data_IF_366067805994
#
_entry.id   IF_366067805994
#
_cell.length_a   1.000
_cell.length_b   1.000
_cell.length_c   1.000
_cell.angle_alpha   90.00
_cell.angle_beta   90.00
_cell.angle_gamma   90.00
#
_symmetry.space_group_name_H-M   'P 1'
#
loop_
_entity.id
_entity.type
_entity.pdbx_description
1 polymer ?
2 polymer ?
3 water ?
#
# COMPACT_ATOMS: atom_id res chain seq x y z
N UNK A 1 14.41 -11.39 -3.19
CA UNK A 1 14.52 -11.04 -4.61
C UNK A 1 13.54 -9.93 -4.99
N UNK A 2 12.30 -9.99 -4.49
CA UNK A 2 11.39 -8.85 -4.57
C UNK A 2 11.63 -7.98 -3.33
N UNK A 3 11.89 -6.70 -3.55
CA UNK A 3 12.29 -5.82 -2.45
C UNK A 3 11.75 -4.42 -2.67
N UNK A 4 11.84 -3.56 -1.65
CA UNK A 4 11.61 -2.14 -1.86
C UNK A 4 12.66 -1.64 -2.85
N UNK A 5 12.23 -0.87 -3.84
CA UNK A 5 13.13 -0.41 -4.90
C UNK A 5 14.02 0.74 -4.45
N UNK A 6 15.33 0.59 -4.61
CA UNK A 6 16.26 1.66 -4.33
C UNK A 6 16.25 2.77 -5.39
N UNK A 7 15.96 2.39 -6.63
CA UNK A 7 15.93 3.34 -7.73
C UNK A 7 14.63 4.13 -7.77
N UNK A 8 13.60 3.60 -7.14
CA UNK A 8 12.23 4.12 -7.29
C UNK A 8 11.59 4.45 -5.94
N UNK A 9 12.05 5.54 -5.32
CA UNK A 9 11.65 5.90 -3.96
C UNK A 9 11.86 7.39 -3.71
N UNK A 10 11.04 7.97 -2.84
CA UNK A 10 11.28 9.31 -2.36
C UNK A 10 12.59 9.34 -1.55
N UNK A 11 13.45 10.34 -1.79
CA UNK A 11 14.75 10.41 -1.11
C UNK A 11 14.65 10.53 0.42
N UNK A 12 13.60 11.15 0.93
CA UNK A 12 13.49 11.41 2.38
C UNK A 12 13.13 10.17 3.22
N UNK A 13 12.59 9.15 2.57
CA UNK A 13 12.21 7.92 3.27
C UNK A 13 13.44 7.13 3.69
N UNK A 14 13.38 6.51 4.87
CA UNK A 14 14.52 5.76 5.37
C UNK A 14 14.29 4.27 5.16
N UNK A 15 15.05 3.68 4.23
CA UNK A 15 14.92 2.27 3.88
C UNK A 15 15.94 1.45 4.65
N UNK A 16 15.52 0.29 5.15
CA UNK A 16 16.42 -0.55 5.93
C UNK A 16 17.42 -1.27 5.01
N UNK A 17 18.47 -1.81 5.60
CA UNK A 17 19.49 -2.53 4.84
C UNK A 17 18.89 -3.69 4.05
N UNK A 18 17.93 -4.40 4.65
CA UNK A 18 17.33 -5.54 3.98
C UNK A 18 16.25 -5.12 2.98
N UNK A 19 16.00 -3.82 2.92
CA UNK A 19 15.07 -3.25 1.95
C UNK A 19 13.66 -3.77 2.14
N UNK A 20 13.27 -4.06 3.39
CA UNK A 20 11.91 -4.53 3.68
C UNK A 20 11.21 -3.64 4.70
N UNK A 21 11.95 -2.74 5.32
CA UNK A 21 11.38 -1.81 6.29
C UNK A 21 11.61 -0.36 5.86
N UNK A 22 10.60 0.49 6.09
CA UNK A 22 10.70 1.90 5.74
C UNK A 22 10.13 2.80 6.83
N UNK A 23 10.81 3.92 7.09
CA UNK A 23 10.39 4.92 8.04
C UNK A 23 10.07 6.22 7.29
N UNK A 24 8.96 6.86 7.64
CA UNK A 24 8.55 8.05 6.93
C UNK A 24 9.21 9.30 7.48
N UNK A 25 9.02 10.43 6.81
CA UNK A 25 9.60 11.69 7.25
C UNK A 25 8.69 12.83 6.82
N UNK A 26 8.19 13.60 7.79
CA UNK A 26 7.30 14.72 7.52
C UNK A 26 6.18 14.38 6.52
N UNK A 27 5.93 15.28 5.57
CA UNK A 27 4.82 15.15 4.66
C UNK A 27 4.84 13.83 3.90
N UNK A 28 3.70 13.42 3.37
CA UNK A 28 3.61 12.17 2.63
C UNK A 28 4.62 12.06 1.51
N UNK A 29 5.22 10.88 1.42
CA UNK A 29 6.06 10.49 0.30
C UNK A 29 6.04 8.97 0.19
N UNK A 30 6.48 8.44 -0.95
CA UNK A 30 6.22 7.04 -1.32
C UNK A 30 7.45 6.26 -1.83
N UNK A 31 7.40 4.95 -1.65
CA UNK A 31 8.35 4.00 -2.26
C UNK A 31 7.57 2.84 -2.89
N UNK A 32 8.01 2.39 -4.07
CA UNK A 32 7.42 1.24 -4.75
C UNK A 32 8.34 0.02 -4.64
N UNK A 33 7.77 -1.18 -4.77
CA UNK A 33 8.58 -2.37 -4.77
C UNK A 33 9.35 -2.49 -6.11
N UNK A 34 10.32 -3.38 -6.14
CA UNK A 34 11.14 -3.61 -7.33
C UNK A 34 10.42 -4.29 -8.48
N UNK A 35 9.29 -4.95 -8.19
CA UNK A 35 8.59 -5.75 -9.19
C UNK A 35 7.10 -5.46 -9.16
N UNK A 36 6.47 -5.52 -10.31
CA UNK A 36 5.03 -5.33 -10.41
C UNK A 36 4.32 -6.44 -11.19
N UNK A 37 3.01 -6.30 -11.31
CA UNK A 37 2.17 -7.32 -11.90
C UNK A 37 1.14 -6.64 -12.82
N UNK A 38 0.79 -7.34 -13.90
CA UNK A 38 -0.09 -6.83 -14.94
C UNK A 38 -1.29 -7.75 -15.11
N UNK A 39 -1.13 -9.01 -14.70
CA UNK A 39 -2.12 -10.06 -14.96
C UNK A 39 -2.16 -11.07 -13.82
N UNK A 40 -3.35 -11.59 -13.50
CA UNK A 40 -3.49 -12.62 -12.50
C UNK A 40 -3.76 -12.04 -11.12
N UNK A 41 -3.81 -12.92 -10.11
CA UNK A 41 -4.13 -12.51 -8.75
C UNK A 41 -2.90 -12.62 -7.86
N UNK A 42 -2.64 -11.58 -7.08
CA UNK A 42 -1.38 -11.44 -6.36
C UNK A 42 -1.58 -10.89 -4.94
N UNK A 43 -0.62 -11.16 -4.07
CA UNK A 43 -0.78 -10.81 -2.67
C UNK A 43 0.54 -10.38 -2.01
N UNK A 44 0.45 -9.47 -1.05
CA UNK A 44 1.56 -9.19 -0.16
C UNK A 44 1.04 -8.66 1.17
N UNK A 45 1.91 -8.62 2.18
CA UNK A 45 1.54 -8.13 3.51
C UNK A 45 2.41 -6.95 3.94
N UNK A 46 1.84 -6.09 4.78
CA UNK A 46 2.62 -5.05 5.44
C UNK A 46 2.27 -5.09 6.91
N UNK A 47 3.29 -5.08 7.75
CA UNK A 47 3.11 -4.99 9.19
C UNK A 47 3.43 -3.57 9.64
N UNK A 48 2.58 -3.00 10.49
CA UNK A 48 2.86 -1.68 11.05
C UNK A 48 3.68 -1.85 12.32
N UNK A 49 4.99 -1.58 12.23
CA UNK A 49 5.89 -1.79 13.36
C UNK A 49 5.72 -0.72 14.42
N UNK A 50 5.59 0.53 13.98
CA UNK A 50 5.39 1.66 14.88
C UNK A 50 4.58 2.74 14.19
N UNK A 51 3.60 3.28 14.91
CA UNK A 51 2.74 4.32 14.37
C UNK A 51 2.07 5.11 15.51
N UNK A 52 2.78 6.10 16.06
CA UNK A 52 2.19 7.05 17.02
C UNK A 52 0.98 7.77 16.44
N UNK A 53 0.15 8.34 17.32
CA UNK A 53 -1.14 8.96 16.97
C UNK A 53 -1.05 10.07 15.93
N UNK A 54 0.11 10.69 15.78
CA UNK A 54 0.25 11.80 14.84
C UNK A 54 0.83 11.36 13.49
N UNK A 55 1.09 10.07 13.35
CA UNK A 55 1.63 9.54 12.11
C UNK A 55 0.58 8.75 11.34
N UNK A 56 0.87 8.43 10.09
CA UNK A 56 -0.13 7.73 9.28
C UNK A 56 0.49 7.09 8.06
N UNK A 57 -0.23 6.14 7.47
CA UNK A 57 0.21 5.49 6.26
C UNK A 57 -0.94 5.35 5.30
N UNK A 58 -0.61 5.32 4.01
CA UNK A 58 -1.55 4.96 2.96
C UNK A 58 -0.84 3.93 2.08
N UNK A 59 -1.40 2.72 2.06
CA UNK A 59 -0.74 1.57 1.50
C UNK A 59 -1.61 0.95 0.42
N UNK A 60 -0.98 0.32 -0.56
CA UNK A 60 -1.70 -0.29 -1.66
C UNK A 60 -0.84 -0.55 -2.87
N UNK A 61 -1.33 -0.08 -4.02
CA UNK A 61 -0.73 -0.42 -5.31
C UNK A 61 -0.60 0.84 -6.18
N UNK A 62 0.52 0.93 -6.91
CA UNK A 62 0.81 2.05 -7.79
C UNK A 62 1.41 1.59 -9.11
N UNK A 63 0.99 2.23 -10.20
CA UNK A 63 1.68 2.10 -11.47
C UNK A 63 2.92 2.97 -11.42
N UNK A 64 3.87 2.78 -12.36
CA UNK A 64 5.14 3.49 -12.37
C UNK A 64 5.03 5.02 -12.33
N UNK A 65 3.96 5.57 -12.89
CA UNK A 65 3.79 7.03 -12.90
C UNK A 65 3.18 7.65 -11.64
N UNK A 66 2.84 6.82 -10.65
CA UNK A 66 2.35 7.37 -9.38
C UNK A 66 3.38 8.30 -8.76
N UNK A 67 2.92 9.46 -8.32
CA UNK A 67 3.80 10.51 -7.78
C UNK A 67 4.47 10.09 -6.48
N UNK A 68 5.80 9.99 -6.48
CA UNK A 68 6.55 9.63 -5.26
C UNK A 68 6.51 10.71 -4.16
N UNK A 69 6.20 11.94 -4.55
CA UNK A 69 6.19 13.05 -3.60
C UNK A 69 4.76 13.46 -3.22
N UNK A 70 3.95 12.45 -2.88
CA UNK A 70 2.54 12.65 -2.58
C UNK A 70 2.02 11.37 -1.94
N UNK A 71 0.85 11.42 -1.28
CA UNK A 71 0.30 10.21 -0.66
C UNK A 71 -0.09 9.22 -1.74
N UNK A 72 0.06 7.92 -1.47
CA UNK A 72 -0.49 6.89 -2.35
C UNK A 72 -2.00 7.18 -2.51
N UNK A 73 -2.54 6.95 -3.70
CA UNK A 73 -3.93 7.30 -3.96
C UNK A 73 -4.16 8.75 -4.41
N UNK A 74 -3.08 9.51 -4.52
CA UNK A 74 -3.15 10.94 -4.87
C UNK A 74 -3.64 11.20 -6.32
N UNK A 75 -3.21 10.34 -7.24
CA UNK A 75 -3.48 10.56 -8.66
C UNK A 75 -4.17 9.35 -9.25
N UNK A 76 -4.25 9.24 -10.58
CA UNK A 76 -5.00 8.14 -11.18
C UNK A 76 -4.20 6.85 -11.21
N UNK A 77 -2.93 6.95 -10.84
CA UNK A 77 -2.00 5.82 -10.98
C UNK A 77 -1.95 4.91 -9.76
N UNK A 78 -2.62 5.29 -8.67
CA UNK A 78 -2.58 4.46 -7.47
C UNK A 78 -3.89 4.39 -6.69
N UNK A 79 -4.01 3.35 -5.86
CA UNK A 79 -5.17 3.12 -5.00
C UNK A 79 -4.66 2.77 -3.60
N UNK A 80 -5.18 3.42 -2.56
CA UNK A 80 -4.59 3.26 -1.23
C UNK A 80 -5.62 3.10 -0.13
N UNK A 81 -5.13 2.65 1.03
CA UNK A 81 -5.93 2.41 2.24
C UNK A 81 -5.27 3.18 3.40
N UNK A 82 -5.99 4.13 3.98
CA UNK A 82 -5.43 4.96 5.06
C UNK A 82 -5.59 4.37 6.47
N UNK A 83 -4.48 4.30 7.21
CA UNK A 83 -4.48 3.81 8.58
C UNK A 83 -5.51 4.53 9.42
N UNK A 84 -5.46 5.86 9.36
CA UNK A 84 -6.42 6.71 10.03
C UNK A 84 -7.80 6.54 9.36
N UNK A 85 -8.76 6.03 10.11
CA UNK A 85 -10.15 5.88 9.67
C UNK A 85 -10.45 4.80 8.58
N UNK A 86 -9.43 4.12 8.09
CA UNK A 86 -9.60 3.07 7.08
C UNK A 86 -10.17 3.55 5.75
N UNK A 87 -9.97 4.82 5.47
CA UNK A 87 -10.47 5.46 4.26
C UNK A 87 -9.73 4.93 3.04
N UNK A 88 -10.43 4.78 1.92
CA UNK A 88 -9.79 4.41 0.67
C UNK A 88 -9.58 5.64 -0.22
N UNK A 89 -8.42 5.73 -0.86
CA UNK A 89 -8.09 6.90 -1.68
C UNK A 89 -7.72 6.56 -3.12
N UNK A 90 -8.15 7.41 -4.04
CA UNK A 90 -7.83 7.31 -5.44
C UNK A 90 -8.16 8.65 -6.09
N UNK A 91 -7.23 9.18 -6.88
CA UNK A 91 -7.32 10.54 -7.42
C UNK A 91 -7.63 11.59 -6.34
N UNK A 92 -7.03 11.39 -5.16
CA UNK A 92 -7.19 12.29 -4.02
C UNK A 92 -8.61 12.35 -3.43
N UNK A 93 -9.47 11.39 -3.80
CA UNK A 93 -10.82 11.28 -3.24
C UNK A 93 -10.88 10.22 -2.14
N UNK A 94 -11.21 10.64 -0.93
CA UNK A 94 -11.29 9.71 0.18
C UNK A 94 -12.73 9.24 0.34
N UNK A 95 -12.92 7.92 0.42
CA UNK A 95 -14.25 7.35 0.62
C UNK A 95 -14.24 6.39 1.80
N UNK A 96 -15.37 6.27 2.49
CA UNK A 96 -15.48 5.29 3.57
C UNK A 96 -15.29 3.89 2.99
N UNK A 97 -14.54 3.08 3.73
CA UNK A 97 -14.23 1.74 3.30
C UNK A 97 -14.28 0.76 4.48
N UNK A 98 -13.35 0.90 5.43
CA UNK A 98 -13.37 0.00 6.58
C UNK A 98 -13.07 0.76 7.88
N UNK A 99 -12.88 0.03 8.97
CA UNK A 99 -12.34 0.63 10.17
C UNK A 99 -10.83 0.88 9.98
N UNK A 100 -10.27 1.77 10.76
CA UNK A 100 -8.86 2.09 10.65
C UNK A 100 -7.96 0.95 11.09
N UNK A 101 -6.66 1.11 10.86
CA UNK A 101 -5.65 0.14 11.29
C UNK A 101 -4.47 0.89 11.87
N UNK A 102 -3.61 0.21 12.62
CA UNK A 102 -2.49 0.87 13.21
C UNK A 102 -1.36 -0.04 13.66
N UNK A 103 -0.66 0.43 14.68
CA UNK A 103 0.50 -0.27 15.18
C UNK A 103 0.14 -1.69 15.58
N UNK A 104 0.92 -2.66 15.11
CA UNK A 104 0.72 -4.04 15.48
C UNK A 104 -0.11 -4.83 14.48
N UNK A 105 -0.87 -4.11 13.66
CA UNK A 105 -1.70 -4.76 12.64
C UNK A 105 -0.89 -5.29 11.49
N UNK A 106 -1.35 -6.42 10.93
CA UNK A 106 -0.77 -7.00 9.72
C UNK A 106 -1.80 -6.89 8.59
N UNK A 107 -1.52 -6.00 7.64
CA UNK A 107 -2.46 -5.73 6.57
C UNK A 107 -2.12 -6.56 5.36
N UNK A 108 -3.13 -6.99 4.64
CA UNK A 108 -2.95 -7.81 3.46
C UNK A 108 -3.43 -7.04 2.26
N UNK A 109 -2.80 -7.29 1.12
CA UNK A 109 -3.05 -6.51 -0.09
C UNK A 109 -3.26 -7.45 -1.28
N UNK A 110 -4.50 -7.57 -1.71
CA UNK A 110 -4.87 -8.44 -2.84
C UNK A 110 -5.22 -7.64 -4.07
N UNK A 111 -4.74 -8.10 -5.23
CA UNK A 111 -5.17 -7.55 -6.50
C UNK A 111 -5.48 -8.68 -7.48
N UNK A 112 -6.44 -8.43 -8.36
CA UNK A 112 -6.82 -9.38 -9.39
C UNK A 112 -6.96 -8.62 -10.69
N UNK A 113 -6.23 -9.08 -11.70
CA UNK A 113 -6.13 -8.40 -12.96
C UNK A 113 -6.35 -9.42 -14.06
N UNK A 114 -7.60 -9.86 -14.24
CA UNK A 114 -7.85 -10.83 -15.29
C UNK A 114 -7.73 -10.13 -16.64
N UNK A 115 -7.48 -10.89 -17.69
CA UNK A 115 -7.30 -10.30 -19.00
C UNK A 115 -8.21 -10.97 -20.01
N UNK A 121 -13.32 -6.72 -14.62
CA UNK A 121 -13.29 -7.84 -13.70
C UNK A 121 -12.19 -7.69 -12.67
N UNK A 122 -11.41 -6.62 -12.79
CA UNK A 122 -10.28 -6.42 -11.88
C UNK A 122 -10.76 -5.95 -10.51
N UNK A 123 -9.97 -6.24 -9.48
CA UNK A 123 -10.37 -5.91 -8.11
C UNK A 123 -9.17 -5.66 -7.23
N UNK A 124 -9.36 -4.76 -6.27
CA UNK A 124 -8.40 -4.53 -5.18
C UNK A 124 -9.13 -4.75 -3.84
N UNK A 125 -8.61 -5.67 -3.03
CA UNK A 125 -9.21 -6.02 -1.75
C UNK A 125 -8.14 -5.88 -0.66
N UNK A 126 -8.50 -5.27 0.47
CA UNK A 126 -7.58 -5.16 1.61
C UNK A 126 -7.99 -6.08 2.76
N UNK A 127 -6.99 -6.55 3.52
CA UNK A 127 -7.19 -7.45 4.64
C UNK A 127 -6.61 -6.87 5.92
N UNK A 128 -7.24 -7.15 7.06
CA UNK A 128 -6.64 -6.81 8.33
C UNK A 128 -6.58 -8.03 9.23
N UNK A 129 -5.36 -8.43 9.59
CA UNK A 129 -5.16 -9.61 10.42
C UNK A 129 -5.98 -10.81 9.92
N UNK A 130 -5.90 -11.06 8.62
CA UNK A 130 -6.59 -12.18 8.03
C UNK A 130 -8.05 -11.93 7.65
N UNK A 131 -8.60 -10.78 8.04
CA UNK A 131 -10.01 -10.51 7.78
C UNK A 131 -10.25 -9.63 6.52
N UNK A 132 -10.96 -10.19 5.55
CA UNK A 132 -11.36 -9.48 4.34
C UNK A 132 -12.15 -8.22 4.68
N UNK A 133 -11.62 -7.06 4.30
CA UNK A 133 -12.23 -5.79 4.64
C UNK A 133 -13.20 -5.30 3.55
N UNK A 134 -13.35 -6.11 2.50
CA UNK A 134 -14.24 -5.78 1.39
C UNK A 134 -13.53 -5.40 0.09
N UNK A 135 -14.23 -5.50 -1.03
CA UNK A 135 -13.70 -5.02 -2.31
C UNK A 135 -13.65 -3.50 -2.26
N UNK A 136 -12.45 -2.92 -2.35
CA UNK A 136 -12.29 -1.48 -2.31
C UNK A 136 -12.52 -0.83 -3.67
N UNK A 137 -11.87 -1.37 -4.70
CA UNK A 137 -11.98 -0.81 -6.05
C UNK A 137 -12.19 -1.94 -7.06
N UNK A 138 -12.91 -1.64 -8.13
CA UNK A 138 -13.13 -2.62 -9.20
C UNK A 138 -12.97 -1.95 -10.57
N UNK A 139 -12.67 -2.77 -11.58
CA UNK A 139 -12.42 -2.26 -12.93
C UNK A 139 -11.46 -1.07 -12.89
N UNK A 140 -10.23 -1.32 -12.43
CA UNK A 140 -9.26 -0.24 -12.25
C UNK A 140 -8.51 0.07 -13.55
N UNK A 141 -7.73 1.14 -13.52
CA UNK A 141 -6.94 1.56 -14.67
C UNK A 141 -6.01 0.41 -15.11
N UNK A 142 -6.04 0.09 -16.40
CA UNK A 142 -5.16 -0.96 -16.94
C UNK A 142 -3.68 -0.54 -16.85
N UNK A 143 -2.83 -1.48 -16.46
CA UNK A 143 -1.40 -1.20 -16.42
C UNK A 143 -0.70 -2.17 -15.49
N UNK A 144 0.56 -1.88 -15.20
CA UNK A 144 1.36 -2.72 -14.31
C UNK A 144 1.28 -2.11 -12.92
N UNK A 145 0.96 -2.93 -11.92
CA UNK A 145 0.80 -2.45 -10.54
C UNK A 145 1.86 -2.96 -9.60
N UNK A 146 2.45 -2.02 -8.86
CA UNK A 146 3.53 -2.28 -7.91
C UNK A 146 3.05 -2.15 -6.47
N UNK A 147 3.43 -3.10 -5.60
CA UNK A 147 3.20 -2.85 -4.18
C UNK A 147 3.79 -1.51 -3.78
N UNK A 148 3.07 -0.73 -2.97
CA UNK A 148 3.48 0.63 -2.69
C UNK A 148 3.18 1.06 -1.27
N UNK A 149 4.05 1.88 -0.71
CA UNK A 149 3.94 2.35 0.66
C UNK A 149 4.12 3.86 0.67
N UNK A 150 3.14 4.56 1.24
CA UNK A 150 3.34 5.98 1.51
C UNK A 150 3.20 6.22 3.01
N UNK A 151 4.08 7.05 3.54
CA UNK A 151 4.12 7.32 4.99
C UNK A 151 4.07 8.81 5.32
N UNK A 152 3.40 9.13 6.42
CA UNK A 152 3.30 10.49 6.90
C UNK A 152 3.88 10.56 8.31
N UNK A 153 4.89 11.41 8.48
CA UNK A 153 5.68 11.47 9.70
C UNK A 153 6.38 10.14 10.05
N UNK A 154 6.95 10.05 11.25
CA UNK A 154 7.97 9.02 11.52
C UNK A 154 7.41 7.67 11.97
N UNK A 155 6.46 7.13 11.22
CA UNK A 155 6.01 5.77 11.46
C UNK A 155 6.90 4.79 10.70
N UNK A 156 6.87 3.52 11.11
CA UNK A 156 7.68 2.47 10.49
C UNK A 156 6.82 1.27 10.10
N UNK A 157 7.01 0.77 8.88
CA UNK A 157 6.28 -0.42 8.43
C UNK A 157 7.24 -1.39 7.72
N UNK A 158 6.90 -2.68 7.77
CA UNK A 158 7.69 -3.71 7.11
C UNK A 158 6.85 -4.45 6.09
N UNK A 159 7.37 -4.62 4.90
CA UNK A 159 6.63 -5.31 3.85
C UNK A 159 7.13 -6.76 3.71
N UNK A 160 6.21 -7.65 3.38
CA UNK A 160 6.50 -9.06 3.16
C UNK A 160 5.85 -9.44 1.83
N UNK A 161 6.68 -9.83 0.86
CA UNK A 161 6.16 -10.18 -0.47
C UNK A 161 5.80 -11.66 -0.59
N UNK A 162 6.07 -12.42 0.47
CA UNK A 162 5.87 -13.85 0.47
C UNK A 162 7.21 -14.56 0.39
N UNK A 163 7.20 -15.90 0.34
CA UNK A 163 5.99 -16.74 0.16
C UNK A 163 5.26 -17.05 1.48
N UNK A 164 5.81 -16.63 2.61
CA UNK A 164 5.24 -16.96 3.90
C UNK A 164 4.52 -15.79 4.56
N UNK A 165 3.19 -15.85 4.54
CA UNK A 165 2.38 -14.78 5.10
C UNK A 165 1.92 -15.08 6.52
N UNK A 166 1.73 -14.03 7.30
CA UNK A 166 1.27 -14.19 8.68
C UNK A 166 -0.19 -14.65 8.71
N UNK A 167 -1.00 -14.06 7.83
CA UNK A 167 -2.42 -14.40 7.74
C UNK A 167 -2.81 -14.71 6.30
N UNK A 168 -2.39 -15.89 5.79
CA UNK A 168 -2.77 -16.21 4.41
C UNK A 168 -4.30 -16.30 4.27
N UNK A 169 -4.89 -15.45 3.40
CA UNK A 169 -6.35 -15.45 3.28
C UNK A 169 -6.96 -16.83 2.98
N UNK A 170 -8.05 -17.14 3.67
CA UNK A 170 -8.74 -18.41 3.49
C UNK A 170 -9.67 -18.39 2.29
N UNK A 171 -10.12 -17.21 1.91
CA UNK A 171 -11.27 -17.05 1.02
C UNK A 171 -10.98 -16.88 -0.48
N UNK A 172 -9.71 -16.80 -0.86
CA UNK A 172 -9.39 -16.70 -2.29
C UNK A 172 -8.02 -17.23 -2.69
N UNK A 173 -7.81 -17.39 -3.99
CA UNK A 173 -6.54 -17.86 -4.53
C UNK A 173 -5.72 -16.70 -5.09
N UNK A 174 -4.40 -16.86 -5.04
CA UNK A 174 -3.47 -15.82 -5.46
C UNK A 174 -2.08 -16.43 -5.55
N UNK A 175 -1.14 -15.68 -6.13
CA UNK A 175 0.28 -15.96 -5.95
C UNK A 175 0.94 -14.86 -5.07
N UNK A 176 1.95 -15.23 -4.27
CA UNK A 176 2.68 -14.20 -3.52
C UNK A 176 3.49 -13.34 -4.48
N UNK A 177 3.61 -12.04 -4.18
CA UNK A 177 4.40 -11.15 -5.02
C UNK A 177 5.81 -11.68 -5.26
N UNK A 178 6.32 -12.45 -4.29
CA UNK A 178 7.66 -13.03 -4.35
C UNK A 178 7.85 -13.97 -5.55
N UNK A 179 6.74 -14.47 -6.08
CA UNK A 179 6.78 -15.31 -7.28
C UNK A 179 7.33 -14.55 -8.48
N UNK A 180 7.27 -13.22 -8.42
CA UNK A 180 7.80 -12.37 -9.50
C UNK A 180 9.33 -12.22 -9.42
N UNK A 181 9.91 -12.48 -8.25
CA UNK A 181 11.33 -12.28 -8.06
C UNK A 181 12.19 -13.49 -8.42
N UNK B 1 3.36 20.16 7.58
CA UNK B 1 2.37 19.69 6.61
C UNK B 1 1.32 18.82 7.27
N UNK B 2 0.08 18.92 6.81
CA UNK B 2 -1.03 18.13 7.37
C UNK B 2 -1.18 16.78 6.68
N UNK B 3 -1.75 15.81 7.40
CA UNK B 3 -1.97 14.45 6.86
C UNK B 3 -2.89 14.50 5.65
N UNK B 4 -3.89 15.37 5.72
CA UNK B 4 -4.89 15.51 4.66
C UNK B 4 -4.56 16.63 3.66
N UNK B 5 -3.28 17.04 3.61
CA UNK B 5 -2.86 18.20 2.82
C UNK B 5 -3.22 18.10 1.33
N UNK B 6 -3.20 16.88 0.80
CA UNK B 6 -3.38 16.66 -0.63
C UNK B 6 -4.83 16.34 -1.00
N UNK B 7 -5.71 16.25 -0.01
CA UNK B 7 -7.01 15.62 -0.27
C UNK B 7 -8.09 16.59 -0.73
N UNK B 8 -8.84 16.18 -1.74
CA UNK B 8 -9.96 16.95 -2.28
C UNK B 8 -11.13 16.94 -1.30
N UNK B 9 -11.74 18.11 -1.08
CA UNK B 9 -12.82 18.19 -0.11
C UNK B 9 -14.16 17.69 -0.67
N UNK B 10 -15.05 17.29 0.22
CA UNK B 10 -16.42 16.94 -0.14
C UNK B 10 -17.35 18.14 0.05
#
# INVERSE_FOLDING_TARGET
>A
RVLLALHDRAPQLKISDDRLTVVGEKGYSMVRASHGVRKGAWYFEITVDEMPPDTAARLGWSQPLGNLQAPLGYDKFSYSWRSKKGTKFHQSIGKHYSSGYGQGDVLGFYINLPEDISGRGSEIIFYKNGVNQGVAYKDIFEGVYFPAISLYKSCTVSINFGPCFKYPPKDLTYRPMSDMG
>B
ERESEFDIED
#
